data_IF_907958509007
#
_entry.id   IF_907958509007
#
_cell.length_a   1.000
_cell.length_b   1.000
_cell.length_c   1.000
_cell.angle_alpha   90.00
_cell.angle_beta   90.00
_cell.angle_gamma   90.00
#
_symmetry.space_group_name_H-M   'P 1'
#
loop_
_entity.id
_entity.type
_entity.pdbx_description
1 polymer ?
#
# COMPACT_ATOMS: atom_id res chain seq x y z
N UNK A 1 -46.43 -10.08 13.77
CA UNK A 1 -45.46 -9.18 12.74
C UNK A 1 -44.25 -8.69 12.69
N UNK A 2 -43.41 -9.86 12.55
CA UNK A 2 -41.80 -9.53 12.42
C UNK A 2 -41.06 -8.72 11.79
N UNK A 3 -40.17 -8.12 12.81
CA UNK A 3 -39.03 -6.99 12.75
C UNK A 3 -38.21 -8.13 11.83
N UNK A 4 -37.73 -7.03 10.56
CA UNK A 4 -36.93 -7.59 9.50
C UNK A 4 -36.51 -5.88 8.96
N UNK A 5 -37.39 -5.28 9.18
CA UNK A 5 -36.21 -3.91 8.48
C UNK A 5 -35.33 -3.55 9.11
N UNK A 6 -34.87 -3.61 11.11
CA UNK A 6 -33.85 -3.20 11.60
C UNK A 6 -32.29 -3.75 11.09
N UNK A 7 -32.56 -4.45 11.18
CA UNK A 7 -31.16 -5.55 10.70
C UNK A 7 -30.34 -5.02 9.04
N UNK A 8 -31.24 -4.58 8.24
CA UNK A 8 -30.21 -4.59 7.19
C UNK A 8 -29.66 -3.05 7.15
N UNK A 9 -30.78 -2.01 7.85
CA UNK A 9 -30.24 -0.75 8.28
C UNK A 9 -28.95 -0.71 8.89
N UNK A 10 -28.14 -1.55 10.13
CA UNK A 10 -27.54 -1.37 10.92
C UNK A 10 -26.43 -2.21 9.95
N UNK A 11 -26.52 -3.13 9.49
CA UNK A 11 -25.30 -3.92 8.45
C UNK A 11 -24.73 -2.66 7.63
N UNK A 12 -25.75 -2.23 6.83
CA UNK A 12 -25.24 -0.84 5.71
C UNK A 12 -24.21 0.39 6.29
N UNK A 13 -24.61 0.65 7.60
CA UNK A 13 -24.02 1.72 8.44
C UNK A 13 -22.82 1.17 9.09
N UNK A 14 -22.65 -0.45 9.33
CA UNK A 14 -20.96 -1.04 9.69
C UNK A 14 -20.51 -1.05 8.63
N UNK A 15 -20.99 -1.30 7.80
CA UNK A 15 -20.63 -1.42 5.66
C UNK A 15 -19.41 -0.24 5.79
N UNK A 16 -20.50 1.02 5.78
CA UNK A 16 -19.80 2.31 5.19
C UNK A 16 -18.78 2.84 6.58
N UNK A 17 -19.32 3.01 7.54
CA UNK A 17 -17.85 3.01 9.14
C UNK A 17 -16.72 2.08 8.12
N UNK A 18 -16.94 1.17 8.19
CA UNK A 18 -15.42 0.18 7.48
C UNK A 18 -14.87 1.05 6.60
N UNK A 19 -15.77 1.01 5.16
CA UNK A 19 -15.18 1.86 4.22
C UNK A 19 -14.56 3.42 4.67
N UNK A 20 -15.47 4.03 5.52
CA UNK A 20 -14.86 5.25 5.90
C UNK A 20 -13.15 5.18 6.62
N UNK A 21 -13.02 4.07 7.51
CA UNK A 21 -12.05 3.96 8.43
C UNK A 21 -10.86 4.04 7.43
N UNK A 22 -10.97 2.54 6.58
CA UNK A 22 -10.18 2.24 5.68
C UNK A 22 -9.55 3.09 5.08
N UNK A 23 -10.43 4.39 4.37
CA UNK A 23 -10.36 5.87 3.10
C UNK A 23 -8.96 6.38 4.40
N UNK A 24 -9.72 6.53 5.79
CA UNK A 24 -8.81 7.65 6.27
C UNK A 24 -7.36 6.88 6.83
N UNK A 25 -7.63 5.50 7.23
CA UNK A 25 -5.96 4.39 6.98
C UNK A 25 -5.52 5.08 5.51
N UNK A 26 -6.04 4.96 4.35
CA UNK A 26 -5.22 5.38 3.42
C UNK A 26 -4.73 6.61 3.44
N UNK A 27 -5.39 7.48 3.91
CA UNK A 27 -4.96 8.54 3.64
C UNK A 27 -4.02 9.44 4.30
N UNK A 28 -3.88 8.65 5.56
CA UNK A 28 -2.92 8.86 6.64
C UNK A 28 -1.72 8.39 6.10
N UNK A 29 -1.54 7.28 5.52
CA UNK A 29 -0.97 6.44 4.64
C UNK A 29 0.09 7.01 3.04
N UNK A 30 -0.36 8.11 3.03
CA UNK A 30 0.03 8.79 1.85
C UNK A 30 1.29 9.90 1.64
N UNK A 31 1.42 10.31 2.84
CA UNK A 31 2.79 10.53 3.38
C UNK A 31 4.02 9.44 3.08
N UNK A 32 3.89 8.42 2.78
CA UNK A 32 4.91 7.14 2.70
C UNK A 32 5.52 6.54 1.71
N UNK A 33 4.41 7.45 0.19
CA UNK A 33 4.54 7.71 -1.31
C UNK A 33 4.96 8.24 -1.28
N UNK A 34 6.05 8.39 -2.75
CA UNK A 34 6.47 9.69 -3.31
C UNK A 34 6.54 9.75 -4.77
N UNK A 35 6.82 10.59 -5.16
CA UNK A 35 6.78 11.15 -6.97
C UNK A 35 5.40 10.64 -7.51
N UNK A 36 5.50 10.22 -8.47
CA UNK A 36 4.21 10.24 -8.97
C UNK A 36 3.06 9.24 -8.68
N UNK A 37 3.50 7.99 -7.72
CA UNK A 37 2.41 7.16 -6.98
C UNK A 37 1.56 8.20 -5.83
N UNK A 38 2.39 8.95 -5.05
CA UNK A 38 1.69 9.77 -4.33
C UNK A 38 0.69 10.57 -5.15
N UNK A 39 1.11 11.81 -5.94
CA UNK A 39 0.17 12.14 -6.47
C UNK A 39 -0.65 11.74 -7.20
N UNK A 40 -0.64 10.27 -7.85
CA UNK A 40 -1.70 9.49 -8.18
C UNK A 40 -2.71 8.90 -7.31
N UNK A 41 -2.15 8.44 -5.99
CA UNK A 41 -3.23 8.26 -4.90
C UNK A 41 -4.01 9.67 -4.43
N UNK A 42 -2.94 11.06 -4.43
CA UNK A 42 -3.66 11.81 -3.93
C UNK A 42 -5.24 12.37 -4.90
N UNK A 43 -4.66 12.34 -5.94
CA UNK A 43 -5.45 12.54 -6.97
C UNK A 43 -6.86 11.37 -6.97
N UNK A 44 -7.03 10.11 -6.10
CA UNK A 44 -7.86 9.37 -6.13
C UNK A 44 -8.77 9.55 -4.58
N UNK A 45 -7.72 10.07 -3.53
CA UNK A 45 -8.60 9.79 -2.55
C UNK A 45 -8.63 11.01 -1.86
N UNK A 46 -8.10 12.09 -2.28
CA UNK A 46 -8.69 12.94 -1.75
C UNK A 46 -9.45 14.08 -2.72
N UNK A 47 -9.07 13.99 -3.87
CA UNK A 47 -9.85 14.91 -4.84
C UNK A 47 -11.10 13.99 -5.60
N UNK A 48 -11.02 12.86 -5.20
CA UNK A 48 -12.08 11.67 -5.64
C UNK A 48 -12.69 11.68 -7.39
N UNK A 49 -10.48 11.56 -7.89
CA UNK A 49 -11.06 11.59 -9.28
C UNK A 49 -10.58 9.87 -9.76
N UNK A 50 -11.99 10.00 -10.19
CA UNK A 50 -11.90 8.37 -10.93
C UNK A 50 -10.80 8.21 -11.86
N UNK A 51 -10.38 6.41 -12.03
CA UNK A 51 -9.68 6.03 -12.81
C UNK A 51 -9.19 6.67 -14.31
N UNK A 52 -10.13 7.04 -14.50
CA UNK A 52 -10.96 7.90 -16.09
C UNK A 52 -10.77 8.93 -16.22
N UNK A 53 -11.02 9.77 -15.50
CA UNK A 53 -10.75 11.15 -14.91
C UNK A 53 -8.74 11.08 -14.69
N UNK A 54 -8.25 10.77 -14.32
CA UNK A 54 -6.61 10.67 -13.98
C UNK A 54 -5.97 10.32 -15.66
N UNK A 55 -6.61 9.12 -16.31
CA UNK A 55 -6.07 8.53 -17.50
C UNK A 55 -5.99 9.46 -18.53
N UNK A 56 -7.15 10.44 -18.77
CA UNK A 56 -7.34 11.44 -19.37
C UNK A 56 -6.71 12.62 -19.42
N UNK A 57 -5.97 12.87 -17.88
CA UNK A 57 -5.27 13.51 -17.70
C UNK A 57 -3.96 13.82 -17.72
N UNK A 58 -3.38 12.31 -17.55
CA UNK A 58 -2.22 12.14 -17.78
C UNK A 58 -1.62 11.20 -19.35
N UNK A 59 -2.87 10.76 -19.48
CA UNK A 59 -2.47 10.21 -21.29
C UNK A 59 -2.19 8.94 -21.25
N UNK A 60 -2.32 8.24 -19.79
CA UNK A 60 -2.24 6.74 -19.52
C UNK A 60 -3.22 6.20 -19.51
N UNK A 61 -3.18 4.64 -19.83
CA UNK A 61 -4.55 3.76 -20.40
C UNK A 61 -4.87 3.67 -18.98
N UNK A 62 -6.42 4.04 -19.20
CA UNK A 62 -7.36 3.86 -17.72
C UNK A 62 -7.18 2.58 -16.89
N UNK A 63 -7.12 1.08 -17.86
CA UNK A 63 -6.66 -0.01 -17.12
C UNK A 63 -5.43 0.00 -16.28
N UNK A 64 -4.38 0.49 -16.56
CA UNK A 64 -2.81 0.40 -16.28
C UNK A 64 -3.18 1.73 -14.87
N UNK A 65 -3.76 2.81 -15.19
CA UNK A 65 -4.17 3.36 -13.50
C UNK A 65 -5.22 2.68 -12.64
N UNK A 66 -6.12 1.90 -13.11
CA UNK A 66 -6.79 0.88 -11.87
C UNK A 66 -6.32 -0.07 -11.55
N UNK A 67 -5.19 -0.74 -12.09
CA UNK A 67 -4.71 -1.39 -11.75
C UNK A 67 -3.00 -0.74 -10.75
N UNK A 68 -3.09 -0.09 -10.85
CA UNK A 68 -1.89 0.93 -10.40
C UNK A 68 -2.58 1.22 -8.74
N UNK A 69 -3.45 1.57 -8.86
CA UNK A 69 -4.45 2.36 -8.02
C UNK A 69 -4.78 1.44 -6.80
N UNK A 70 -5.10 0.04 -7.68
CA UNK A 70 -5.56 -1.07 -6.49
C UNK A 70 -4.11 -1.99 -5.95
N UNK A 71 -3.40 -1.83 -6.88
CA UNK A 71 -2.18 -2.39 -6.25
C UNK A 71 -1.58 -1.57 -5.12
N UNK A 72 -1.14 -0.35 -4.74
CA UNK A 72 -1.34 0.67 -3.97
C UNK A 72 -2.28 0.68 -3.10
N UNK A 73 -3.50 0.59 -3.30
CA UNK A 73 -4.61 0.57 -2.01
C UNK A 73 -3.79 -1.05 -1.11
N UNK A 74 -3.92 -2.00 -1.73
CA UNK A 74 -3.91 -3.03 -0.89
C UNK A 74 -2.26 -3.45 -0.13
N UNK A 75 -1.20 -2.72 -0.57
CA UNK A 75 0.32 -2.94 -0.19
C UNK A 75 0.54 -1.65 1.04
N UNK A 76 -0.67 -0.57 0.62
CA UNK A 76 -0.81 0.26 1.73
C UNK A 76 -1.78 -0.09 2.97
N UNK A 77 -2.18 -1.08 2.79
CA UNK A 77 -3.23 -1.92 3.63
C UNK A 77 -2.24 -2.84 4.63
N UNK A 78 -1.53 -3.41 3.51
CA UNK A 78 -1.63 -4.81 4.30
C UNK A 78 -0.17 -4.84 5.49
N UNK A 79 0.46 -3.69 5.67
CA UNK A 79 0.94 -3.60 6.71
C UNK A 79 2.30 -3.94 7.14
N UNK A 80 2.99 -4.58 6.13
CA UNK A 80 4.27 -4.87 6.40
C UNK A 80 5.39 -3.85 6.33
N UNK A 81 5.05 -2.78 5.62
CA UNK A 81 6.27 -1.76 6.08
C UNK A 81 6.07 -0.11 7.02
N UNK A 82 4.25 -0.80 6.83
CA UNK A 82 4.33 0.16 8.50
C UNK A 82 5.00 -0.79 9.69
N UNK A 83 5.13 -2.21 9.80
CA UNK A 83 5.77 -2.91 10.69
C UNK A 83 7.15 -2.56 10.37
N UNK A 84 7.87 -2.54 9.42
CA UNK A 84 9.36 -2.00 9.21
C UNK A 84 9.11 -0.53 9.97
N UNK A 85 8.32 0.54 9.55
CA UNK A 85 8.43 1.49 10.43
C UNK A 85 8.30 2.06 11.83
N UNK A 86 7.45 0.96 12.28
CA UNK A 86 7.48 0.83 13.62
C UNK A 86 8.48 0.03 14.59
N UNK A 87 9.46 -0.56 13.68
CA UNK A 87 10.60 -1.16 13.90
C UNK A 87 11.61 -0.34 13.53
N UNK A 88 11.53 0.55 12.76
CA UNK A 88 12.91 1.17 12.14
C UNK A 88 14.54 1.21 12.81
N UNK A 89 14.43 0.82 14.09
CA UNK A 89 15.89 0.59 14.81
C UNK A 89 16.49 -0.34 14.11
N UNK A 90 15.74 -1.83 13.82
CA UNK A 90 15.94 -2.89 13.50
C UNK A 90 16.57 -2.78 11.79
N UNK A 91 16.21 -1.72 10.97
CA UNK A 91 16.83 -1.68 9.89
C UNK A 91 17.48 -0.31 9.95
N UNK A 92 18.95 -0.28 8.81
CA UNK A 92 19.97 0.33 8.75
C UNK A 92 18.84 1.43 7.42
N UNK A 93 19.20 2.19 6.70
CA UNK A 93 18.36 3.32 5.30
C UNK A 93 18.38 2.21 4.38
N UNK A 94 19.33 1.79 4.22
CA UNK A 94 19.30 0.94 2.68
C UNK A 94 18.50 -0.10 3.14
N UNK A 95 18.27 -1.04 3.54
CA UNK A 95 17.35 -2.12 4.34
C UNK A 95 15.37 -0.82 3.96
N UNK A 96 15.58 0.00 5.15
CA UNK A 96 14.05 0.85 4.77
C UNK A 96 13.94 0.58 3.45
N UNK A 97 14.61 1.58 2.30
CA UNK A 97 14.47 2.18 1.35
C UNK A 97 14.01 0.51 0.33
N UNK A 98 14.64 -0.12 0.54
CA UNK A 98 14.59 -1.81 -0.15
C UNK A 98 13.34 -2.35 0.46
N UNK A 99 12.56 -2.23 1.76
CA UNK A 99 11.66 -2.37 2.42
C UNK A 99 10.30 -1.35 1.37
N UNK A 100 10.14 -0.41 1.51
CA UNK A 100 9.91 0.69 0.74
C UNK A 100 9.31 0.33 -0.77
N UNK A 101 10.58 0.20 -1.53
CA UNK A 101 10.43 0.16 -2.88
C UNK A 101 9.43 -1.66 -3.09
N UNK A 102 9.80 -2.61 -2.05
CA UNK A 102 9.32 -4.05 -2.18
C UNK A 102 7.99 -4.49 -1.58
N UNK A 103 7.55 -3.33 -0.44
CA UNK A 103 6.27 -4.05 0.27
C UNK A 103 5.53 -2.79 0.08
N UNK A 104 5.66 -1.40 0.04
CA UNK A 104 4.43 -0.45 -0.44
C UNK A 104 4.73 -0.28 -1.80
N UNK A 105 5.93 0.37 -2.69
CA UNK A 105 5.58 0.33 -3.82
C UNK A 105 5.45 -0.71 -4.83
N UNK A 106 5.46 -1.90 -4.52
CA UNK A 106 5.54 -3.17 -5.17
C UNK A 106 6.32 -3.23 -6.27
N UNK A 107 7.96 -3.05 -6.23
CA UNK A 107 8.73 -3.03 -7.31
C UNK A 107 9.57 -4.71 -7.47
N UNK A 108 9.59 -5.18 -8.41
CA UNK A 108 10.23 -6.04 -8.81
C UNK A 108 12.04 -6.17 -8.03
N UNK A 109 12.05 -7.17 -7.70
CA UNK A 109 13.83 -7.62 -7.61
C UNK A 109 14.56 -6.76 -8.52
N UNK A 110 14.31 -7.06 -9.94
CA UNK A 110 15.32 -6.20 -10.74
C UNK A 110 14.73 -5.43 -10.68
N UNK A 111 13.74 -4.24 -10.43
CA UNK A 111 13.59 -3.08 -10.90
C UNK A 111 14.33 -2.29 -9.65
N UNK A 112 14.29 -2.87 -8.40
CA UNK A 112 14.62 -2.44 -7.13
C UNK A 112 16.58 -2.51 -7.11
N UNK A 113 16.49 -3.30 -7.93
CA UNK A 113 18.76 -3.53 -7.97
C UNK A 113 18.39 -2.54 -9.01
N UNK A 114 18.19 -2.01 -10.31
CA UNK A 114 18.80 -1.26 -10.80
C UNK A 114 18.14 0.21 -10.11
N UNK A 115 17.52 0.81 -9.66
CA UNK A 115 17.00 1.90 -8.80
C UNK A 115 17.71 1.99 -7.72
N UNK A 116 18.30 0.90 -7.07
CA UNK A 116 19.29 1.05 -6.10
C UNK A 116 20.78 0.43 -6.19
N UNK A 117 21.18 0.65 -7.30
CA UNK A 117 22.46 0.30 -7.89
C UNK A 117 22.97 -1.10 -7.48
N UNK A 118 22.55 -1.88 -6.70
CA UNK A 118 22.67 -3.07 -6.01
C UNK A 118 22.27 -4.29 -7.08
N UNK A 119 23.61 -5.39 -6.81
CA UNK A 119 23.05 -6.74 -7.22
C UNK A 119 21.73 -7.12 -6.93
N UNK A 120 20.83 -8.37 -8.15
CA UNK A 120 19.78 -8.54 -7.87
C UNK A 120 20.05 -10.10 -6.63
N UNK A 121 21.19 -10.35 -6.81
CA UNK A 121 21.48 -11.16 -5.02
C UNK A 121 21.48 -10.37 -3.65
N UNK A 122 22.00 -9.47 -3.87
CA UNK A 122 22.09 -8.20 -2.41
C UNK A 122 20.57 -7.85 -2.42
N UNK A 123 19.88 -7.71 -3.07
CA UNK A 123 17.94 -7.00 -2.86
C UNK A 123 17.56 -8.46 -2.28
N UNK A 124 17.42 -9.57 -3.05
CA UNK A 124 17.19 -11.09 -2.35
C UNK A 124 17.10 -11.02 -0.78
N UNK A 125 18.87 -11.28 -0.84
CA UNK A 125 19.18 -11.36 0.66
C UNK A 125 18.56 -10.49 1.51
N UNK A 126 19.02 -8.91 1.20
CA UNK A 126 18.22 -7.92 2.07
C UNK A 126 16.38 -8.22 2.11
N UNK A 127 16.22 -8.65 1.24
CA UNK A 127 14.39 -8.63 1.57
C UNK A 127 14.52 -10.12 2.59
N UNK A 128 14.62 -11.40 2.45
CA UNK A 128 14.98 -12.28 3.26
C UNK A 128 15.02 -12.09 4.45
N UNK A 129 16.61 -11.13 4.50
CA UNK A 129 16.61 -10.54 6.19
C UNK A 129 15.19 -9.43 6.43
N UNK A 130 14.99 -8.57 6.02
CA UNK A 130 13.76 -8.05 6.25
C UNK A 130 12.56 -8.80 6.57
N UNK A 131 12.29 -9.79 6.01
CA UNK A 131 11.04 -11.10 6.21
C UNK A 131 11.24 -11.48 7.65
N UNK A 132 12.37 -11.62 8.04
CA UNK A 132 12.62 -12.53 9.13
C UNK A 132 12.76 -11.45 10.13
N UNK A 133 12.89 -10.54 10.22
CA UNK A 133 12.98 -9.37 11.26
C UNK A 133 11.39 -9.10 11.85
N UNK A 134 10.69 -9.39 10.39
CA UNK A 134 8.90 -9.03 10.14
C UNK A 134 8.48 -9.98 11.17
N UNK A 135 8.97 -11.62 10.68
CA UNK A 135 8.87 -12.54 11.58
C UNK A 135 9.17 -12.46 13.08
N UNK A 136 10.10 -11.97 13.61
CA UNK A 136 10.37 -11.91 15.01
C UNK A 136 9.62 -10.57 15.72
N UNK A 137 8.82 -9.54 14.54
CA UNK A 137 8.22 -8.62 15.27
C UNK A 137 6.41 -8.95 15.66
N UNK A 138 6.27 -10.39 15.12
CA UNK A 138 5.09 -10.72 15.03
C UNK A 138 4.39 -10.41 13.94
N UNK A 139 4.60 -9.81 12.76
CA UNK A 139 3.93 -9.97 11.67
C UNK A 139 3.63 -11.12 11.23
N UNK A 140 2.50 -11.92 11.12
CA UNK A 140 2.09 -13.10 10.76
C UNK A 140 0.87 -12.68 9.73
N UNK A 141 1.70 -13.38 8.57
CA UNK A 141 0.76 -12.92 7.04
C UNK A 141 -0.50 -13.66 6.87
N UNK A 142 -1.39 -12.64 7.76
CA UNK A 142 -2.64 -12.73 7.54
C UNK A 142 -3.11 -13.24 6.13
N UNK A 143 -3.66 -14.40 5.78
CA UNK A 143 -3.84 -15.23 4.40
C UNK A 143 -5.10 -15.31 4.42
#
# INVERSE_FOLDING_TARGET
MKTIHSNVSQKSLDDKNKNRAQIDLLRSRLSLLDGEDKLLMTMYLENGNNSFQISRMNGLCRTSIARRINRLTIRMLDGRYITCIRNRRKFNKHQMAIAKDYFLTGLSIKKIALKRHSSRYCVTETIKKIKSILEECGYTNTK
#
